data_IF_509446698710
#
_entry.id   IF_509446698710
#
_cell.length_a   1.000
_cell.length_b   1.000
_cell.length_c   1.000
_cell.angle_alpha   90.00
_cell.angle_beta   90.00
_cell.angle_gamma   90.00
#
_symmetry.space_group_name_H-M   'P 1'
#
loop_
_entity.id
_entity.type
_entity.pdbx_description
1 polymer ?
#
# COMPACT_ATOMS: atom_id res chain seq x y z
N UNK A 1 -13.55 1.40 8.51
CA UNK A 1 -12.11 1.82 9.00
C UNK A 1 -11.51 3.18 7.90
N UNK A 2 -11.54 2.92 6.64
CA UNK A 2 -10.50 3.57 5.73
C UNK A 2 -10.99 5.30 5.30
N UNK A 3 -12.03 5.59 5.85
CA UNK A 3 -12.73 7.34 6.08
C UNK A 3 -11.91 7.89 7.30
N UNK A 4 -11.91 7.29 8.48
CA UNK A 4 -10.93 7.25 9.29
C UNK A 4 -9.80 7.41 9.59
N UNK A 5 -9.26 6.34 8.94
CA UNK A 5 -7.79 6.53 8.63
C UNK A 5 -6.97 7.77 7.54
N UNK A 6 -8.02 8.11 6.56
CA UNK A 6 -7.99 9.09 5.66
C UNK A 6 -8.29 10.46 6.00
N UNK A 7 -9.26 10.60 7.01
CA UNK A 7 -9.73 11.83 7.29
C UNK A 7 -8.99 12.23 8.68
N UNK A 8 -8.51 11.55 9.47
CA UNK A 8 -8.22 11.86 10.99
C UNK A 8 -6.98 10.67 11.60
N UNK A 9 -6.91 10.11 11.40
CA UNK A 9 -5.45 8.51 12.04
C UNK A 9 -4.44 9.11 10.87
N UNK A 10 -4.39 9.42 9.91
CA UNK A 10 -3.07 10.00 9.59
C UNK A 10 -2.50 11.05 9.81
N UNK A 11 -3.39 12.14 10.60
CA UNK A 11 -3.04 13.27 11.25
C UNK A 11 -2.59 12.96 12.56
N UNK A 12 -2.26 11.92 13.05
CA UNK A 12 -1.92 11.86 14.38
C UNK A 12 -0.67 11.32 14.87
N UNK A 13 0.22 11.57 15.38
CA UNK A 13 1.81 11.17 16.03
C UNK A 13 1.82 9.68 15.97
N UNK A 14 1.03 8.59 16.19
CA UNK A 14 1.03 7.87 16.41
C UNK A 14 0.88 7.14 15.35
N UNK A 15 0.47 7.13 14.14
CA UNK A 15 -0.51 6.74 12.74
C UNK A 15 0.70 5.84 12.21
N UNK A 16 2.23 6.11 12.30
CA UNK A 16 3.17 5.31 12.16
C UNK A 16 3.17 4.01 12.85
N UNK A 17 3.16 4.29 14.40
CA UNK A 17 3.43 3.18 15.30
C UNK A 17 2.18 2.33 15.12
N UNK A 18 1.32 2.62 15.07
CA UNK A 18 -0.31 1.93 14.99
C UNK A 18 -0.23 0.74 13.55
N UNK A 19 0.63 1.61 12.16
CA UNK A 19 1.05 0.48 10.82
C UNK A 19 1.37 -0.72 11.61
N UNK A 20 2.51 -0.13 12.23
CA UNK A 20 3.45 -2.15 12.67
C UNK A 20 2.78 -2.59 13.91
N UNK A 21 1.84 -1.84 14.57
CA UNK A 21 1.41 -2.83 15.66
C UNK A 21 -0.36 -3.46 15.01
N UNK A 22 -0.74 -2.75 14.14
CA UNK A 22 -2.09 -3.25 13.85
C UNK A 22 -1.92 -4.48 12.77
N UNK A 23 -0.61 -4.22 12.04
CA UNK A 23 -0.60 -5.62 10.93
C UNK A 23 -0.47 -7.04 11.22
N UNK A 24 0.41 -7.52 12.68
CA UNK A 24 0.40 -8.30 13.45
C UNK A 24 -0.82 -8.85 13.64
N UNK A 25 -1.93 -7.80 13.84
CA UNK A 25 -2.97 -8.12 14.62
C UNK A 25 -3.85 -9.28 13.58
N UNK A 26 -4.57 -10.31 14.43
CA UNK A 26 -5.51 -11.15 14.03
C UNK A 26 -6.96 -10.98 12.88
N UNK A 27 -7.12 -9.96 14.37
CA UNK A 27 -8.65 -9.40 13.09
C UNK A 27 -8.60 -8.52 12.79
N UNK A 28 -8.98 -9.12 11.48
CA UNK A 28 -9.51 -8.51 10.21
C UNK A 28 -9.35 -6.66 9.90
N UNK A 29 -9.84 -6.27 10.40
CA UNK A 29 -9.91 -4.64 10.03
C UNK A 29 -9.34 -4.37 11.12
N UNK A 30 -8.48 -4.70 12.64
CA UNK A 30 -7.26 -4.29 12.49
C UNK A 30 -5.94 -4.41 11.54
N UNK A 31 -6.36 -5.84 10.67
CA UNK A 31 -5.07 -5.06 9.91
C UNK A 31 -5.05 -4.57 9.40
N UNK A 32 -6.69 -4.49 8.34
CA UNK A 32 -6.79 -3.38 7.54
C UNK A 32 -6.36 -2.53 7.56
N UNK A 33 -6.49 -1.73 8.90
CA UNK A 33 -6.00 -0.54 9.18
C UNK A 33 -4.56 0.00 9.03
N UNK A 34 -4.01 -1.07 9.18
CA UNK A 34 -2.26 -0.66 8.86
C UNK A 34 -2.42 -0.21 6.89
N UNK A 35 -2.88 -0.91 6.59
CA UNK A 35 -2.60 -0.94 5.33
C UNK A 35 -3.49 0.28 4.73
N UNK A 36 -4.48 0.33 4.85
CA UNK A 36 -5.48 1.66 5.22
C UNK A 36 -5.16 3.26 5.25
N UNK A 37 -3.78 3.14 6.43
CA UNK A 37 -3.28 4.26 6.94
C UNK A 37 -2.31 4.30 6.17
N UNK A 38 -1.62 3.49 5.30
CA UNK A 38 -0.37 3.30 4.31
C UNK A 38 -0.50 4.13 3.28
N UNK A 39 -1.92 3.37 2.52
CA UNK A 39 -2.62 4.19 1.34
C UNK A 39 -3.06 5.95 2.00
N UNK A 40 -3.69 5.65 3.09
CA UNK A 40 -4.03 7.35 3.70
C UNK A 40 -2.59 8.73 3.35
N UNK A 41 -1.25 7.86 3.85
CA UNK A 41 -0.49 8.50 3.86
C UNK A 41 0.02 8.96 2.61
N UNK A 42 0.04 8.07 2.03
CA UNK A 42 0.38 8.19 0.36
C UNK A 42 -0.06 8.92 -0.43
N UNK A 43 -1.54 9.12 -0.25
CA UNK A 43 -2.12 10.51 -0.75
C UNK A 43 -2.52 11.58 -0.40
N UNK A 44 -2.35 11.34 1.60
CA UNK A 44 -2.73 12.95 2.07
C UNK A 44 -1.35 13.66 2.04
N UNK A 45 0.18 13.03 2.90
CA UNK A 45 0.91 13.34 3.23
C UNK A 45 2.03 14.10 2.65
N UNK A 46 1.77 15.07 1.63
CA UNK A 46 2.18 15.82 0.56
C UNK A 46 3.69 16.05 1.03
N UNK A 47 4.00 16.19 2.28
CA UNK A 47 5.01 16.69 3.02
C UNK A 47 6.07 15.69 3.20
N UNK A 48 5.71 14.49 3.28
CA UNK A 48 6.56 13.67 4.38
C UNK A 48 7.40 12.71 3.14
N UNK A 49 8.89 12.92 3.51
CA UNK A 49 9.39 12.06 2.68
C UNK A 49 9.13 11.20 1.51
N UNK A 50 9.35 10.68 0.20
CA UNK A 50 9.40 9.70 -0.40
C UNK A 50 9.70 8.70 0.01
N UNK A 51 11.01 8.49 0.40
CA UNK A 51 11.97 7.76 1.06
C UNK A 51 11.44 7.03 2.46
N UNK A 52 10.59 7.44 3.13
CA UNK A 52 9.68 7.44 4.12
C UNK A 52 8.51 6.36 3.75
N UNK A 53 8.25 6.46 2.68
CA UNK A 53 7.24 4.92 2.53
C UNK A 53 8.06 4.12 1.91
N UNK A 54 9.44 3.87 1.71
CA UNK A 54 10.02 2.46 1.11
C UNK A 54 10.01 1.66 2.16
N UNK A 55 10.12 1.98 3.80
CA UNK A 55 9.99 1.26 4.68
C UNK A 55 8.47 0.59 4.85
N UNK A 56 7.61 0.83 4.31
CA UNK A 56 6.12 0.21 3.53
C UNK A 56 6.03 -1.20 3.07
N UNK A 57 7.01 -1.37 1.92
CA UNK A 57 6.86 -2.08 0.70
C UNK A 57 7.44 -3.88 1.17
N UNK A 58 8.84 -3.29 2.44
CA UNK A 58 8.44 -4.84 2.64
C UNK A 58 7.73 -5.55 3.73
N UNK A 59 6.44 -4.63 4.64
CA UNK A 59 5.40 -4.74 4.92
C UNK A 59 4.21 -5.56 4.02
N UNK A 60 4.30 -4.38 3.01
CA UNK A 60 2.94 -4.61 2.13
C UNK A 60 3.71 -6.63 1.61
N UNK A 61 4.75 -6.71 1.13
CA UNK A 61 4.95 -8.15 0.52
C UNK A 61 4.86 -8.88 1.90
N UNK A 62 5.27 -9.05 3.11
CA UNK A 62 5.27 -9.76 4.58
C UNK A 62 3.69 -9.80 4.86
N UNK A 63 2.70 -9.24 4.19
CA UNK A 63 1.07 -9.72 4.62
C UNK A 63 0.35 -9.38 3.48
N UNK A 64 0.63 -9.80 2.32
CA UNK A 64 0.19 -10.02 0.82
C UNK A 64 -0.23 -11.44 0.41
N UNK A 65 0.16 -12.26 1.85
CA UNK A 65 -0.75 -13.96 1.51
C UNK A 65 -1.69 -13.53 2.11
N UNK A 66 -2.34 -12.75 2.95
CA UNK A 66 -3.47 -12.15 3.81
C UNK A 66 -4.73 -12.68 2.82
N UNK A 67 -5.40 -13.56 2.89
CA UNK A 67 -6.86 -14.06 1.69
C UNK A 67 -8.73 -13.62 2.30
N UNK A 68 -8.00 -12.61 3.51
CA UNK A 68 -9.44 -11.96 3.75
C UNK A 68 -9.95 -10.80 3.28
N UNK A 69 -11.06 -10.82 2.93
CA UNK A 69 -11.39 -9.88 1.62
C UNK A 69 -11.07 -8.07 2.03
N UNK A 70 -11.26 -8.01 3.26
CA UNK A 70 -10.86 -6.94 3.70
C UNK A 70 -9.51 -6.70 3.83
N UNK A 71 -8.83 -7.51 4.04
CA UNK A 71 -7.28 -7.11 4.20
C UNK A 71 -6.27 -7.22 2.85
N UNK A 72 -6.53 -8.13 1.64
CA UNK A 72 -6.02 -8.09 0.65
C UNK A 72 -6.74 -6.78 0.08
N UNK A 73 -7.71 -6.74 -0.21
CA UNK A 73 -8.00 -4.82 -0.90
C UNK A 73 -7.17 -3.64 -0.06
N UNK A 74 -6.72 -3.78 0.72
CA UNK A 74 -6.20 -2.64 1.22
C UNK A 74 -4.97 -2.74 1.04
N UNK A 75 -4.33 -3.95 1.61
CA UNK A 75 -2.75 -4.38 0.84
C UNK A 75 -2.38 -4.30 -0.54
N UNK A 76 -3.21 -4.20 -1.42
CA UNK A 76 -3.46 -3.81 -3.15
C UNK A 76 -3.67 -2.29 -2.96
N UNK A 77 -4.79 -1.69 -2.61
CA UNK A 77 -4.79 -0.27 -2.34
C UNK A 77 -3.73 0.54 -1.90
N UNK A 78 -2.92 -0.16 -0.80
CA UNK A 78 -1.96 0.57 -0.06
C UNK A 78 -0.38 0.58 -1.27
N UNK A 79 0.29 -0.45 -1.88
CA UNK A 79 0.98 -0.76 -3.00
C UNK A 79 0.84 -0.02 -4.37
N UNK A 80 -0.50 0.30 -4.44
CA UNK A 80 -1.28 1.30 -5.65
C UNK A 80 -0.36 2.75 -5.23
N UNK A 81 -1.28 2.85 -3.65
CA UNK A 81 -1.27 4.45 -3.59
C UNK A 81 0.42 4.99 -3.34
N UNK A 82 1.10 4.27 -2.80
CA UNK A 82 2.84 4.80 -2.50
C UNK A 82 3.36 4.30 -4.32
N UNK A 83 3.09 3.64 -5.43
CA UNK A 83 3.54 3.68 -6.57
C UNK A 83 2.71 4.49 -7.80
N UNK A 84 2.05 5.16 -6.95
CA UNK A 84 1.14 6.62 -7.72
C UNK A 84 1.42 7.88 -6.93
N UNK A 85 2.41 7.68 -6.13
CA UNK A 85 2.42 8.95 -5.21
C UNK A 85 3.85 9.69 -5.63
N UNK A 86 4.60 9.28 -6.34
CA UNK A 86 5.75 9.92 -7.16
C UNK A 86 7.02 9.34 -7.94
N UNK A 87 7.65 9.51 -8.91
CA UNK A 87 8.60 9.08 -9.77
C UNK A 87 9.05 8.15 -9.02
N UNK A 88 9.95 8.74 -7.75
CA UNK A 88 10.38 7.93 -7.10
C UNK A 88 10.51 7.06 -6.33
N UNK A 89 9.16 6.78 -5.87
CA UNK A 89 8.42 5.60 -5.39
C UNK A 89 7.52 4.45 -6.11
N UNK A 90 7.94 5.23 -7.70
CA UNK A 90 7.07 4.17 -8.52
C UNK A 90 7.36 3.18 -8.92
N UNK A 91 9.45 3.10 -9.42
CA UNK A 91 9.49 1.74 -9.40
C UNK A 91 9.50 0.89 -8.75
N UNK A 92 9.84 1.16 -7.45
CA UNK A 92 10.26 0.20 -6.51
C UNK A 92 9.03 -0.68 -6.04
N UNK A 93 7.68 0.41 -6.13
CA UNK A 93 5.53 -0.28 -6.24
C UNK A 93 5.99 -1.33 -7.41
N UNK A 94 6.28 -0.78 -8.46
CA UNK A 94 6.14 -2.01 -10.12
C UNK A 94 7.03 -2.97 -10.03
N UNK A 95 8.24 -2.89 -9.09
CA UNK A 95 9.05 -3.97 -9.08
C UNK A 95 8.46 -4.95 -8.17
N UNK A 96 7.89 -4.57 -6.67
CA UNK A 96 7.09 -5.45 -6.15
C UNK A 96 6.02 -5.84 -6.78
N UNK A 97 5.11 -5.28 -7.44
CA UNK A 97 4.03 -5.55 -7.59
C UNK A 97 4.28 -6.72 -9.04
N UNK A 98 5.33 -6.47 -9.80
CA UNK A 98 5.63 -7.70 -10.72
C UNK A 98 6.19 -8.97 -9.86
N UNK A 99 7.05 -8.86 -8.77
CA UNK A 99 7.45 -9.84 -7.80
C UNK A 99 5.85 -10.74 -7.73
N UNK A 100 4.99 -9.85 -7.03
CA UNK A 100 4.00 -10.55 -6.07
C UNK A 100 3.19 -11.37 -7.39
N UNK A 101 3.28 -10.29 -8.72
CA UNK A 101 2.54 -11.01 -9.48
C UNK A 101 2.83 -12.27 -10.48
N UNK A 102 3.97 -12.70 -9.98
CA UNK A 102 5.00 -14.14 -9.98
C UNK A 102 4.39 -15.26 -9.11
N UNK A 103 4.22 -14.47 -8.17
CA UNK A 103 4.01 -15.73 -7.02
C UNK A 103 3.59 -17.04 -7.05
N UNK A 104 3.65 -18.02 -6.06
CA UNK A 104 2.75 -19.46 -5.98
C UNK A 104 1.57 -19.23 -4.94
N UNK A 105 1.17 -18.08 -4.42
CA UNK A 105 0.66 -17.43 -3.60
C UNK A 105 -0.46 -16.73 -4.41
N UNK A 106 -1.61 -16.92 -4.53
CA UNK A 106 -2.70 -16.86 -5.31
C UNK A 106 -3.19 -15.28 -4.88
N UNK A 107 -3.03 -15.24 -3.68
CA UNK A 107 -3.38 -13.76 -3.33
C UNK A 107 -2.74 -12.51 -3.67
N UNK A 108 -1.49 -13.28 -3.68
CA UNK A 108 0.05 -12.27 -3.64
C UNK A 108 -0.03 -12.44 -5.85
N UNK A 109 -0.30 -13.15 -6.37
CA UNK A 109 -0.65 -12.91 -7.94
C UNK A 109 -1.64 -12.26 -7.73
N UNK A 110 -2.96 -12.25 -7.23
CA UNK A 110 -4.42 -11.29 -7.71
C UNK A 110 -3.63 -9.40 -7.56
N UNK A 111 -2.93 -9.67 -6.24
CA UNK A 111 -2.81 -8.19 -5.78
C UNK A 111 -1.50 -8.06 -6.36
N UNK A 112 -0.56 -8.80 -6.95
CA UNK A 112 0.54 -8.05 -7.91
C UNK A 112 0.10 -7.72 -9.69
N UNK A 113 -0.89 -8.18 -9.96
CA UNK A 113 -1.22 -8.45 -10.82
C UNK A 113 -2.11 -7.50 -11.35
N UNK A 114 -3.16 -6.67 -10.46
CA UNK A 114 -3.70 -5.65 -10.38
C UNK A 114 -2.82 -4.52 -10.00
N UNK A 115 -2.34 -4.43 -9.61
CA UNK A 115 -1.14 -3.04 -9.12
C UNK A 115 -0.38 -3.39 -9.96
N UNK A 116 0.14 -4.17 -10.77
CA UNK A 116 1.45 -4.15 -12.15
C UNK A 116 0.45 -3.65 -13.32
N UNK A 117 -0.46 -4.10 -13.59
CA UNK A 117 -1.43 -3.27 -14.54
C UNK A 117 -1.95 -2.00 -14.70
N UNK A 118 -2.36 -1.28 -13.46
CA UNK A 118 -2.59 0.04 -13.19
C UNK A 118 -1.24 0.60 -13.14
N UNK A 119 0.28 0.32 -12.69
CA UNK A 119 0.94 1.02 -12.41
C UNK A 119 1.69 1.41 -13.63
N UNK A 120 1.99 -0.24 -14.83
CA UNK A 120 2.48 0.27 -15.96
C UNK A 120 1.47 0.52 -17.13
N UNK A 121 0.50 1.45 -16.59
CA UNK A 121 -0.44 1.87 -17.54
C UNK A 121 0.29 3.60 -17.60
N UNK A 122 0.37 3.73 -19.20
CA UNK A 122 0.67 5.00 -19.70
C UNK A 122 -0.01 6.57 -19.24
N UNK A 123 -1.19 6.07 -19.15
CA UNK A 123 -1.94 7.25 -18.07
C UNK A 123 -1.61 7.59 -16.71
N UNK A 124 -1.28 6.63 -16.16
CA UNK A 124 -1.29 6.44 -14.57
C UNK A 124 0.47 6.94 -15.07
N UNK A 125 1.55 6.48 -15.57
CA UNK A 125 2.78 7.26 -15.30
C UNK A 125 2.99 8.67 -15.60
N UNK A 126 2.01 9.39 -16.99
CA UNK A 126 1.90 10.85 -17.24
C UNK A 126 0.61 11.44 -15.84
N UNK A 127 0.35 10.71 -15.12
CA UNK A 127 -0.26 11.63 -14.25
C UNK A 127 1.00 11.90 -12.86
N UNK A 128 1.72 10.66 -12.63
CA UNK A 128 2.26 11.15 -11.49
C UNK A 128 3.56 11.77 -11.76
N UNK A 129 4.19 11.93 -13.27
CA UNK A 129 4.81 12.81 -13.77
C UNK A 129 4.60 14.50 -13.84
N UNK A 130 3.35 14.30 -13.36
CA UNK A 130 2.26 15.78 -13.34
C UNK A 130 2.61 16.05 -11.97
#
# INVERSE_FOLDING_TARGET
VDGACYNLYRYTPFAEEKIFQYCKSEKEYVRRTSFSLIAGLAIGLKKMPDEEFLKYLPLIEEYAFDERNFVWKAVNWALRQIGKRSLYLHPYALELSQKLSLSSNSTHRKIGKDAFRELSNPKTIERIKK
#
